data_IF_844435358397
#
_entry.id   IF_844435358397
#
_cell.length_a   1.000
_cell.length_b   1.000
_cell.length_c   1.000
_cell.angle_alpha   90.00
_cell.angle_beta   90.00
_cell.angle_gamma   90.00
#
_symmetry.space_group_name_H-M   'P 1'
#
loop_
_entity.id
_entity.type
_entity.pdbx_description
1 polymer ?
#
# COMPACT_ATOMS: atom_id res chain seq x y z
N UNK A 1 37.30 -31.39 28.71
CA UNK A 1 36.10 -30.28 28.80
C UNK A 1 36.40 -29.38 27.65
N UNK A 2 35.62 -29.90 26.73
CA UNK A 2 35.37 -30.07 25.39
C UNK A 2 34.27 -28.92 24.94
N UNK A 3 34.82 -28.10 24.09
CA UNK A 3 33.43 -27.21 23.68
C UNK A 3 32.88 -28.08 22.67
N UNK A 4 31.86 -27.68 21.70
CA UNK A 4 30.27 -27.84 20.77
C UNK A 4 31.01 -26.60 19.84
N UNK A 5 30.90 -26.66 18.83
CA UNK A 5 30.21 -24.86 17.91
C UNK A 5 29.37 -25.72 17.38
N UNK A 6 28.57 -25.30 17.16
CA UNK A 6 27.68 -25.27 16.14
C UNK A 6 27.57 -24.40 14.47
N UNK A 7 28.04 -25.07 13.73
CA UNK A 7 28.15 -24.22 11.95
C UNK A 7 27.10 -24.20 11.96
N UNK A 8 26.80 -22.59 11.57
CA UNK A 8 25.28 -22.45 10.48
C UNK A 8 25.75 -22.35 8.91
N UNK A 9 25.86 -23.26 8.36
CA UNK A 9 25.89 -23.22 6.58
C UNK A 9 24.60 -23.80 5.98
N UNK A 10 24.15 -22.14 5.38
CA UNK A 10 23.68 -22.02 4.25
C UNK A 10 23.57 -22.82 2.73
N UNK A 11 23.28 -23.24 2.65
CA UNK A 11 23.62 -24.02 1.25
C UNK A 11 23.52 -23.28 -0.06
N UNK A 12 25.13 -22.82 -0.34
CA UNK A 12 25.15 -21.71 -1.47
C UNK A 12 25.19 -22.73 -3.05
N UNK A 13 25.09 -23.66 -3.12
CA UNK A 13 25.48 -25.05 -3.92
C UNK A 13 24.00 -24.64 -4.80
N UNK A 14 22.57 -24.44 -4.18
CA UNK A 14 21.49 -25.03 -5.38
C UNK A 14 21.71 -23.70 -6.01
N UNK A 15 21.34 -22.00 -5.34
CA UNK A 15 21.47 -20.63 -6.41
C UNK A 15 22.72 -20.39 -7.38
N UNK A 16 23.60 -21.53 -7.28
CA UNK A 16 24.88 -21.77 -8.42
C UNK A 16 24.15 -22.50 -10.04
N UNK A 17 23.37 -23.39 -9.38
CA UNK A 17 22.62 -24.08 -10.52
C UNK A 17 21.38 -23.56 -11.34
N UNK A 18 20.87 -23.00 -10.19
CA UNK A 18 19.89 -22.05 -11.11
C UNK A 18 20.28 -21.67 -12.24
N UNK A 19 21.16 -20.13 -11.70
CA UNK A 19 21.91 -19.04 -12.70
C UNK A 19 22.68 -20.00 -13.77
N UNK A 20 23.50 -21.05 -13.41
CA UNK A 20 24.37 -21.55 -14.63
C UNK A 20 23.34 -22.06 -15.79
N UNK A 21 22.28 -22.87 -15.66
CA UNK A 21 21.05 -22.86 -16.56
C UNK A 21 21.10 -21.37 -17.30
N UNK A 22 20.54 -20.70 -16.49
CA UNK A 22 20.06 -19.70 -17.17
C UNK A 22 20.83 -18.85 -18.25
N UNK A 23 22.30 -18.99 -17.57
CA UNK A 23 23.51 -18.88 -18.45
C UNK A 23 23.37 -19.52 -19.91
N UNK A 24 23.45 -20.89 -20.26
CA UNK A 24 23.44 -21.75 -20.82
C UNK A 24 22.40 -21.24 -21.78
N UNK A 25 20.68 -21.60 -21.60
CA UNK A 25 19.78 -20.94 -22.45
C UNK A 25 19.86 -19.95 -22.44
N UNK A 26 20.50 -18.84 -22.79
CA UNK A 26 20.68 -17.63 -22.95
C UNK A 26 21.88 -17.88 -23.82
N UNK A 27 22.88 -18.32 -23.87
CA UNK A 27 23.58 -18.42 -24.37
C UNK A 27 23.38 -19.50 -26.21
N UNK A 28 22.78 -20.51 -25.72
CA UNK A 28 21.44 -21.05 -26.61
C UNK A 28 21.03 -19.86 -27.60
N UNK A 29 20.24 -19.45 -27.08
CA UNK A 29 19.23 -18.13 -27.40
C UNK A 29 19.93 -17.16 -28.18
N UNK A 30 20.82 -16.89 -27.54
CA UNK A 30 21.90 -15.48 -28.25
C UNK A 30 22.82 -16.63 -29.64
N UNK A 31 22.57 -17.45 -29.26
CA UNK A 31 24.19 -18.13 -30.68
C UNK A 31 22.77 -18.21 -31.77
N UNK A 32 21.66 -18.20 -31.91
CA UNK A 32 20.65 -18.08 -32.96
C UNK A 32 19.71 -17.14 -33.01
N UNK A 33 20.22 -16.23 -32.10
CA UNK A 33 19.14 -14.95 -32.97
C UNK A 33 20.13 -14.21 -34.04
N UNK A 34 19.35 -13.27 -34.74
CA UNK A 34 19.88 -12.38 -35.66
C UNK A 34 20.32 -10.90 -34.91
N UNK A 35 21.65 -10.32 -34.78
CA UNK A 35 22.29 -9.20 -34.04
C UNK A 35 21.12 -7.86 -33.82
N UNK A 36 20.50 -7.74 -33.12
CA UNK A 36 19.68 -6.65 -32.59
C UNK A 36 18.11 -7.35 -32.57
N UNK A 37 18.21 -8.70 -32.30
CA UNK A 37 16.94 -9.21 -32.22
C UNK A 37 16.66 -9.70 -30.64
N UNK A 38 15.38 -9.57 -29.97
CA UNK A 38 15.19 -9.86 -29.00
C UNK A 38 15.82 -11.21 -28.72
N UNK A 39 16.05 -11.95 -27.53
CA UNK A 39 15.99 -13.06 -27.07
C UNK A 39 15.02 -13.36 -26.14
N UNK A 40 14.39 -14.58 -26.27
CA UNK A 40 12.69 -15.18 -25.30
C UNK A 40 13.64 -16.41 -24.86
N UNK A 41 13.69 -16.04 -23.78
CA UNK A 41 13.51 -17.27 -22.49
C UNK A 41 12.05 -17.84 -22.25
N UNK A 42 12.01 -19.00 -21.93
CA UNK A 42 10.60 -19.69 -21.74
C UNK A 42 11.30 -20.55 -20.29
N UNK A 43 9.72 -20.75 -19.93
CA UNK A 43 9.73 -21.69 -18.24
C UNK A 43 9.22 -22.86 -19.23
N UNK A 44 9.96 -24.19 -18.56
CA UNK A 44 9.21 -25.06 -19.01
C UNK A 44 7.84 -25.41 -18.08
N UNK A 45 6.99 -25.90 -19.33
CA UNK A 45 5.85 -25.42 -18.79
C UNK A 45 5.28 -27.14 -17.60
N UNK A 46 5.87 -28.28 -17.89
CA UNK A 46 6.05 -29.10 -17.11
C UNK A 46 6.06 -29.23 -15.84
N UNK A 47 6.57 -28.44 -15.01
CA UNK A 47 7.24 -27.89 -13.93
C UNK A 47 5.90 -27.37 -12.95
N UNK A 48 5.80 -28.27 -11.39
CA UNK A 48 4.86 -28.24 -10.56
C UNK A 48 4.62 -26.50 -10.32
N UNK A 49 3.59 -26.14 -9.90
CA UNK A 49 3.36 -24.82 -10.09
C UNK A 49 4.37 -23.48 -8.97
N UNK A 50 4.78 -24.51 -8.38
CA UNK A 50 5.60 -23.69 -7.20
C UNK A 50 6.53 -23.88 -7.35
N UNK A 51 7.14 -24.36 -8.28
CA UNK A 51 8.85 -24.57 -9.23
C UNK A 51 8.97 -23.68 -10.42
N UNK A 52 7.60 -23.40 -10.80
CA UNK A 52 7.64 -22.21 -12.02
C UNK A 52 8.10 -20.76 -11.51
N UNK A 53 7.04 -20.73 -9.92
CA UNK A 53 6.79 -19.06 -9.62
C UNK A 53 8.26 -19.13 -9.16
N UNK A 54 9.03 -19.72 -8.51
CA UNK A 54 10.42 -19.56 -8.09
C UNK A 54 11.72 -19.15 -9.10
N UNK A 55 11.11 -20.25 -10.31
CA UNK A 55 12.09 -19.53 -11.39
C UNK A 55 11.84 -18.66 -12.29
N UNK A 56 10.67 -18.54 -12.27
CA UNK A 56 10.19 -17.26 -13.04
C UNK A 56 10.59 -15.76 -12.24
N UNK A 57 10.73 -15.91 -11.01
CA UNK A 57 11.36 -14.31 -10.07
C UNK A 57 13.00 -15.00 -10.33
N UNK A 58 13.62 -15.71 -10.02
CA UNK A 58 14.95 -16.22 -11.07
C UNK A 58 15.46 -15.78 -12.30
N UNK A 59 14.46 -15.93 -12.88
CA UNK A 59 14.89 -15.12 -14.45
C UNK A 59 14.80 -13.85 -14.69
N UNK A 60 13.47 -13.34 -13.72
CA UNK A 60 13.59 -11.75 -13.57
C UNK A 60 14.77 -11.01 -13.32
N UNK A 61 15.21 -11.88 -11.57
CA UNK A 61 16.26 -11.61 -10.87
C UNK A 61 17.95 -11.42 -11.32
N UNK A 62 17.84 -12.14 -12.51
CA UNK A 62 19.12 -12.86 -13.53
C UNK A 62 18.96 -11.57 -14.36
N UNK A 63 17.76 -11.38 -15.34
CA UNK A 63 17.85 -10.27 -16.21
C UNK A 63 17.75 -8.69 -15.60
N UNK A 64 17.38 -8.66 -14.83
CA UNK A 64 17.87 -7.09 -13.87
C UNK A 64 19.58 -7.10 -13.71
N UNK A 65 20.05 -8.15 -12.87
CA UNK A 65 21.65 -8.17 -12.82
C UNK A 65 22.37 -8.20 -14.29
N UNK A 66 21.82 -9.03 -15.15
CA UNK A 66 22.63 -8.45 -16.47
C UNK A 66 22.42 -7.07 -16.42
N UNK A 67 21.28 -6.51 -16.91
CA UNK A 67 20.96 -5.19 -17.20
C UNK A 67 21.89 -3.98 -16.59
N UNK A 68 22.19 -4.38 -15.29
CA UNK A 68 22.79 -3.70 -14.17
C UNK A 68 24.15 -3.84 -14.85
N UNK A 69 25.20 -4.43 -15.13
CA UNK A 69 26.08 -4.93 -15.98
C UNK A 69 26.40 -4.68 -17.54
N UNK A 70 25.36 -4.13 -17.92
CA UNK A 70 25.45 -3.60 -19.04
C UNK A 70 25.28 -4.72 -20.45
N UNK A 71 25.30 -6.13 -20.32
CA UNK A 71 25.09 -6.83 -21.19
C UNK A 71 23.27 -6.96 -21.81
N UNK A 72 22.38 -6.76 -20.93
CA UNK A 72 21.25 -6.53 -21.60
C UNK A 72 20.59 -5.17 -21.56
N UNK A 73 19.96 -4.55 -22.47
CA UNK A 73 19.42 -3.24 -22.77
C UNK A 73 18.24 -3.09 -21.94
N UNK A 74 17.35 -4.19 -22.33
CA UNK A 74 16.07 -3.66 -22.11
C UNK A 74 15.65 -5.28 -21.63
N UNK A 75 14.72 -5.60 -20.96
CA UNK A 75 13.72 -7.29 -21.18
C UNK A 75 12.45 -6.42 -20.70
N UNK A 76 11.54 -7.49 -21.25
CA UNK A 76 9.95 -7.04 -21.06
C UNK A 76 9.73 -8.45 -20.60
N UNK A 77 8.50 -8.55 -19.22
CA UNK A 77 7.91 -9.39 -18.75
C UNK A 77 7.20 -9.97 -18.65
N UNK A 78 6.34 -11.24 -19.63
CA UNK A 78 5.21 -11.57 -20.74
C UNK A 78 5.26 -13.86 -19.96
N UNK A 79 4.54 -13.46 -19.27
CA UNK A 79 4.42 -14.69 -18.10
C UNK A 79 3.49 -15.67 -19.65
N UNK A 80 4.57 -16.77 -19.70
CA UNK A 80 5.41 -17.68 -19.19
C UNK A 80 6.87 -17.27 -19.71
N UNK A 81 6.71 -16.28 -21.15
CA UNK A 81 8.19 -16.06 -21.34
C UNK A 81 9.00 -14.56 -20.90
N UNK A 82 9.55 -14.36 -20.91
CA UNK A 82 11.24 -13.59 -20.60
C UNK A 82 11.94 -12.49 -21.85
N UNK A 83 11.25 -11.53 -22.79
CA UNK A 83 12.08 -11.30 -24.19
C UNK A 83 13.23 -10.20 -23.13
N UNK A 84 14.28 -10.47 -23.65
CA UNK A 84 15.87 -9.93 -23.45
C UNK A 84 16.57 -9.62 -24.55
N UNK A 85 16.51 -7.85 -24.21
CA UNK A 85 17.29 -7.47 -25.47
C UNK A 85 18.71 -7.31 -25.15
N UNK A 86 19.59 -7.88 -26.02
CA UNK A 86 20.76 -8.15 -25.80
C UNK A 86 21.62 -7.42 -26.47
N UNK A 87 22.81 -6.47 -25.98
CA UNK A 87 23.68 -5.25 -25.89
C UNK A 87 24.65 -6.25 -27.11
N UNK A 88 25.03 -5.49 -28.20
CA UNK A 88 26.39 -5.97 -28.74
C UNK A 88 27.97 -6.48 -28.10
N UNK A 89 28.23 -5.88 -27.59
CA UNK A 89 28.91 -6.20 -26.01
C UNK A 89 28.71 -7.30 -25.58
N UNK A 90 27.45 -7.33 -24.98
CA UNK A 90 26.54 -7.83 -23.65
C UNK A 90 26.73 -9.29 -24.87
N UNK A 91 26.60 -9.99 -26.07
CA UNK A 91 26.58 -10.98 -26.92
C UNK A 91 28.08 -11.36 -26.98
N UNK A 92 28.44 -10.23 -27.39
CA UNK A 92 30.53 -11.18 -27.64
C UNK A 92 30.73 -11.40 -26.12
N UNK A 93 30.55 -11.00 -25.23
CA UNK A 93 30.84 -11.69 -23.37
C UNK A 93 30.52 -12.73 -23.02
N UNK A 94 29.03 -13.16 -24.06
CA UNK A 94 27.95 -14.14 -23.77
C UNK A 94 28.78 -15.75 -24.47
N UNK A 95 28.91 -14.85 -25.88
CA UNK A 95 29.45 -16.44 -26.51
C UNK A 95 30.86 -16.35 -26.39
N UNK A 96 31.70 -16.02 -25.27
CA UNK A 96 33.15 -15.99 -25.63
C UNK A 96 33.79 -15.59 -26.84
N UNK A 97 32.86 -14.57 -27.91
CA UNK A 97 34.02 -14.56 -29.43
C UNK A 97 34.99 -13.54 -28.63
N UNK A 98 36.30 -13.99 -28.83
CA UNK A 98 37.19 -12.72 -28.79
C UNK A 98 37.18 -11.50 -29.62
N UNK A 99 37.16 -10.48 -28.67
CA UNK A 99 36.94 -8.84 -28.97
C UNK A 99 37.82 -8.92 -30.41
N UNK A 100 36.89 -9.00 -31.73
CA UNK A 100 37.76 -8.48 -32.97
C UNK A 100 37.32 -7.19 -32.56
N UNK A 101 38.26 -6.31 -32.79
CA UNK A 101 37.86 -4.92 -33.42
C UNK A 101 37.19 -4.86 -34.58
N UNK A 102 35.54 -4.53 -33.93
CA UNK A 102 34.64 -3.84 -35.02
C UNK A 102 35.40 -2.74 -34.61
N UNK A 103 35.64 -1.94 -35.82
CA UNK A 103 36.05 -0.67 -36.32
C UNK A 103 35.18 0.22 -36.25
N UNK A 104 35.39 1.43 -35.73
CA UNK A 104 34.97 3.10 -35.96
C UNK A 104 34.49 2.91 -37.23
N UNK A 105 33.27 2.59 -38.38
CA UNK A 105 33.05 2.89 -39.15
C UNK A 105 32.77 4.39 -39.21
N UNK A 106 32.62 5.34 -39.63
CA UNK A 106 32.59 6.70 -40.08
C UNK A 106 31.58 7.09 -40.89
N UNK A 107 30.49 7.99 -40.77
CA UNK A 107 29.68 8.44 -41.62
C UNK A 107 30.22 9.34 -42.79
N UNK A 108 29.51 9.16 -43.25
CA UNK A 108 29.66 9.76 -44.82
C UNK A 108 28.33 10.54 -45.28
N UNK A 109 28.64 11.92 -45.27
CA UNK A 109 27.61 13.18 -45.73
C UNK A 109 27.69 13.34 -46.98
N UNK A 110 26.92 13.96 -47.84
CA UNK A 110 26.62 14.33 -49.30
C UNK A 110 27.19 13.79 -50.39
N UNK A 111 25.67 13.85 -50.89
CA UNK A 111 26.28 13.52 -52.72
C UNK A 111 24.73 13.41 -53.51
N UNK A 112 23.86 14.18 -53.43
CA UNK A 112 22.87 14.17 -54.63
C UNK A 112 23.79 14.02 -56.23
N UNK A 113 23.34 13.92 -57.21
CA UNK A 113 22.28 14.51 -58.05
C UNK A 113 21.25 13.39 -58.81
N UNK A 114 19.71 13.74 -59.23
CA UNK A 114 19.27 13.67 -60.49
C UNK A 114 17.98 12.53 -60.40
N UNK A 115 16.58 13.02 -60.62
CA UNK A 115 15.61 12.60 -61.38
C UNK A 115 15.53 11.26 -62.21
N UNK A 116 14.24 10.63 -61.72
CA UNK A 116 13.59 10.79 -62.78
C UNK A 116 11.93 10.09 -61.55
N UNK A 117 10.82 10.41 -62.90
CA UNK A 117 9.52 10.33 -62.44
C UNK A 117 9.29 8.68 -62.90
N UNK A 118 8.16 8.64 -62.04
CA UNK A 118 6.78 8.31 -62.10
C UNK A 118 6.30 7.94 -60.79
N UNK A 119 4.76 9.03 -60.53
CA UNK A 119 3.57 8.63 -60.86
C UNK A 119 3.14 7.26 -60.10
N UNK A 120 2.24 7.08 -59.12
CA UNK A 120 1.16 6.61 -58.97
C UNK A 120 0.41 7.30 -57.93
N UNK A 121 -0.73 8.07 -58.11
CA UNK A 121 -2.01 8.10 -57.17
C UNK A 121 -2.31 6.88 -55.93
N UNK A 122 -2.99 7.73 -54.31
CA UNK A 122 -3.23 7.79 -53.58
C UNK A 122 -3.94 8.28 -53.15
N UNK A 123 -5.38 7.99 -52.92
CA UNK A 123 -6.45 8.74 -51.90
C UNK A 123 -6.15 9.78 -51.01
N UNK A 124 -6.63 11.20 -50.84
CA UNK A 124 -6.67 11.28 -49.31
C UNK A 124 -8.33 11.53 -49.09
N UNK A 125 -8.87 11.15 -47.89
CA UNK A 125 -9.47 10.73 -47.20
C UNK A 125 -9.25 11.84 -45.73
N UNK A 126 -9.27 13.07 -46.01
CA UNK A 126 -9.10 14.12 -44.65
C UNK A 126 -10.52 13.14 -44.19
N UNK A 127 -10.09 13.03 -42.40
CA UNK A 127 -10.96 13.04 -41.13
C UNK A 127 -9.51 14.02 -40.49
N UNK A 128 -9.71 15.25 -40.03
CA UNK A 128 -8.92 15.59 -39.26
C UNK A 128 -9.48 15.00 -37.96
N UNK A 129 -7.83 14.79 -37.13
CA UNK A 129 -8.41 14.33 -35.65
C UNK A 129 -7.60 15.92 -35.12
N UNK A 130 -8.98 16.74 -34.87
CA UNK A 130 -8.31 18.11 -33.68
C UNK A 130 -8.00 17.66 -32.73
N UNK A 131 -6.70 18.21 -31.68
CA UNK A 131 -6.51 17.60 -30.65
C UNK A 131 -7.68 17.83 -29.62
N UNK A 132 -8.01 16.85 -28.72
CA UNK A 132 -8.59 16.53 -27.70
C UNK A 132 -7.70 17.34 -26.63
N UNK A 133 -8.23 18.83 -26.05
CA UNK A 133 -8.05 19.27 -25.30
C UNK A 133 -8.52 18.32 -23.92
N UNK A 134 -7.98 18.34 -22.73
CA UNK A 134 -8.09 17.39 -21.40
C UNK A 134 -9.31 18.33 -20.69
N UNK A 135 -10.46 18.17 -21.30
CA UNK A 135 -11.44 18.75 -20.44
C UNK A 135 -11.68 18.30 -19.07
N UNK A 136 -11.21 18.99 -18.31
CA UNK A 136 -11.44 18.63 -17.03
C UNK A 136 -13.15 18.93 -16.57
N UNK A 137 -14.20 18.82 -16.82
CA UNK A 137 -15.27 19.49 -15.99
C UNK A 137 -15.37 19.81 -14.83
N UNK A 138 -15.98 20.96 -13.70
CA UNK A 138 -15.66 20.67 -12.76
C UNK A 138 -16.38 20.40 -12.02
N UNK A 139 -16.81 19.32 -10.95
CA UNK A 139 -17.80 19.03 -10.48
C UNK A 139 -18.99 19.57 -10.18
N UNK A 140 -20.22 18.45 -11.03
CA UNK A 140 -21.25 19.24 -10.60
C UNK A 140 -21.66 19.54 -9.28
N UNK A 141 -22.93 20.37 -9.51
CA UNK A 141 -23.43 20.72 -8.20
C UNK A 141 -24.24 19.59 -7.53
N UNK A 142 -24.06 19.48 -6.04
CA UNK A 142 -24.50 18.18 -6.04
C UNK A 142 -26.06 18.33 -6.04
N UNK A 143 -27.11 19.23 -6.06
CA UNK A 143 -27.82 19.68 -6.21
C UNK A 143 -28.97 18.96 -7.15
N UNK A 144 -28.12 19.41 -8.63
CA UNK A 144 -28.05 19.42 -9.91
C UNK A 144 -28.28 17.52 -10.08
N UNK A 145 -27.49 16.77 -9.39
CA UNK A 145 -27.38 15.36 -9.12
C UNK A 145 -28.59 14.82 -8.73
N UNK A 146 -28.74 15.15 -7.74
CA UNK A 146 -29.70 14.86 -6.78
C UNK A 146 -31.28 14.97 -7.77
N UNK A 147 -31.44 16.09 -8.07
CA UNK A 147 -32.57 16.24 -9.06
C UNK A 147 -32.99 15.33 -10.04
N UNK A 148 -31.77 14.88 -10.81
CA UNK A 148 -31.53 14.16 -12.12
C UNK A 148 -31.57 13.02 -11.50
N UNK A 149 -31.15 12.25 -10.65
CA UNK A 149 -31.18 11.11 -9.93
C UNK A 149 -32.67 10.45 -10.10
N UNK A 150 -33.63 11.46 -9.23
CA UNK A 150 -35.12 11.13 -8.39
C UNK A 150 -35.73 11.44 -10.32
N UNK A 151 -35.25 12.18 -11.31
CA UNK A 151 -36.19 12.63 -12.06
C UNK A 151 -36.20 11.39 -13.14
N UNK A 152 -34.89 10.55 -13.17
CA UNK A 152 -34.81 9.65 -14.13
C UNK A 152 -35.15 7.98 -13.27
N UNK A 153 -35.41 7.99 -12.21
CA UNK A 153 -35.87 6.85 -11.20
C UNK A 153 -37.61 7.34 -11.41
N UNK A 154 -38.36 8.13 -11.77
CA UNK A 154 -39.95 8.73 -11.46
C UNK A 154 -39.86 7.29 -12.58
N UNK A 155 -41.02 5.93 -12.55
CA UNK A 155 -41.67 5.28 -13.11
C UNK A 155 -40.60 4.60 -13.91
N UNK A 156 -39.04 3.91 -13.86
CA UNK A 156 -38.28 3.49 -14.09
C UNK A 156 -37.42 2.95 -13.38
N UNK A 157 -36.86 1.41 -13.76
CA UNK A 157 -35.91 0.66 -12.13
C UNK A 157 -34.88 0.78 -13.35
N UNK A 158 -33.55 0.91 -12.97
CA UNK A 158 -32.36 1.44 -13.60
C UNK A 158 -31.23 0.41 -12.43
N UNK A 159 -30.50 -0.14 -13.12
CA UNK A 159 -29.45 -0.58 -12.60
C UNK A 159 -28.73 0.66 -12.01
N UNK A 160 -27.24 0.58 -10.97
CA UNK A 160 -26.74 1.60 -10.64
C UNK A 160 -25.28 2.44 -11.73
N UNK A 161 -25.18 1.68 -12.55
CA UNK A 161 -24.21 1.82 -13.79
C UNK A 161 -24.97 2.81 -14.64
N UNK A 162 -26.33 2.30 -15.27
CA UNK A 162 -27.39 2.52 -16.14
C UNK A 162 -27.63 4.01 -15.31
N UNK A 163 -27.92 4.11 -14.44
CA UNK A 163 -28.56 5.58 -13.73
C UNK A 163 -27.79 6.40 -13.85
N UNK A 164 -26.01 6.17 -13.19
CA UNK A 164 -25.14 6.51 -13.67
C UNK A 164 -24.57 7.36 -14.89
N UNK A 165 -25.12 6.46 -15.99
CA UNK A 165 -24.55 6.96 -17.20
C UNK A 165 -25.74 7.85 -17.97
N UNK A 166 -26.80 7.80 -17.43
CA UNK A 166 -28.24 8.53 -17.57
C UNK A 166 -27.89 9.75 -17.22
N UNK A 167 -27.38 9.99 -15.91
CA UNK A 167 -27.42 11.59 -14.98
C UNK A 167 -25.82 11.61 -15.59
N UNK A 168 -25.27 11.35 -15.73
CA UNK A 168 -23.82 11.60 -16.21
C UNK A 168 -24.28 12.41 -17.67
N UNK A 169 -24.60 12.04 -18.63
CA UNK A 169 -25.00 12.35 -19.53
C UNK A 169 -26.38 13.63 -19.39
N UNK A 170 -27.00 13.74 -18.53
CA UNK A 170 -28.11 14.73 -18.44
C UNK A 170 -27.53 15.83 -17.81
N UNK A 171 -26.03 15.81 -17.33
CA UNK A 171 -24.99 16.88 -16.73
C UNK A 171 -24.02 17.26 -18.11
N UNK A 172 -24.04 16.59 -18.91
CA UNK A 172 -23.09 16.81 -19.88
C UNK A 172 -21.59 16.24 -20.06
N UNK A 173 -21.65 15.17 -19.46
CA UNK A 173 -20.22 14.51 -19.09
C UNK A 173 -20.74 13.24 -19.88
N UNK A 174 -19.18 12.73 -20.53
CA UNK A 174 -19.21 11.13 -21.03
C UNK A 174 -19.55 10.22 -20.36
N UNK A 175 -20.19 9.06 -20.69
CA UNK A 175 -20.99 8.31 -20.14
C UNK A 175 -19.75 7.17 -19.42
N UNK A 176 -18.77 6.95 -19.77
CA UNK A 176 -17.14 6.37 -19.72
C UNK A 176 -17.25 7.12 -18.01
N UNK A 177 -17.24 8.41 -18.17
CA UNK A 177 -16.91 8.90 -16.55
C UNK A 177 -17.55 8.15 -15.17
N UNK A 178 -19.05 7.32 -15.64
CA UNK A 178 -19.60 6.49 -14.71
C UNK A 178 -19.03 5.52 -14.19
N UNK A 179 -17.76 5.09 -14.74
CA UNK A 179 -17.30 3.90 -14.30
C UNK A 179 -16.03 3.31 -14.05
N UNK A 180 -15.78 4.96 -14.04
CA UNK A 180 -13.83 5.27 -13.56
C UNK A 180 -13.84 6.14 -12.58
N UNK A 181 -13.25 6.05 -11.26
CA UNK A 181 -12.95 6.78 -10.27
C UNK A 181 -11.83 8.05 -10.74
N UNK A 182 -11.73 8.39 -12.03
CA UNK A 182 -10.48 8.78 -13.00
C UNK A 182 -10.41 9.83 -12.93
N UNK A 183 -10.54 10.93 -11.79
CA UNK A 183 -9.70 12.03 -11.54
C UNK A 183 -8.03 12.03 -11.00
N UNK A 184 -7.07 11.99 -11.96
CA UNK A 184 -6.08 12.09 -11.64
C UNK A 184 -5.06 12.89 -10.40
N UNK A 185 -5.50 14.03 -10.22
CA UNK A 185 -5.81 15.42 -9.68
C UNK A 185 -6.32 15.28 -8.32
N UNK A 186 -7.21 14.45 -7.90
CA UNK A 186 -7.36 14.42 -6.19
C UNK A 186 -8.78 15.45 -6.19
N UNK A 187 -9.06 15.90 -7.40
CA UNK A 187 -10.51 16.72 -7.11
C UNK A 187 -11.66 15.84 -7.17
N UNK A 188 -13.18 15.88 -6.90
CA UNK A 188 -14.13 15.42 -6.72
C UNK A 188 -14.43 15.24 -7.72
N UNK A 189 -14.48 13.75 -8.14
CA UNK A 189 -14.88 12.85 -9.31
C UNK A 189 -16.27 13.23 -9.72
N UNK A 190 -16.74 13.17 -10.65
CA UNK A 190 -18.49 12.74 -10.78
C UNK A 190 -18.87 11.92 -10.21
N UNK A 191 -18.46 10.66 -10.13
CA UNK A 191 -18.25 9.28 -9.70
C UNK A 191 -18.47 9.68 -8.02
N UNK A 192 -17.93 10.43 -7.59
CA UNK A 192 -17.64 10.49 -5.86
C UNK A 192 -19.14 11.50 -5.93
N UNK A 193 -19.27 12.29 -6.50
CA UNK A 193 -20.14 12.99 -5.96
C UNK A 193 -21.89 12.06 -6.40
N UNK A 194 -21.91 11.66 -7.54
CA UNK A 194 -22.95 10.85 -7.78
C UNK A 194 -23.29 9.60 -6.81
N UNK A 195 -22.13 9.09 -6.03
CA UNK A 195 -22.32 7.84 -5.14
C UNK A 195 -22.54 8.59 -3.56
N UNK A 196 -22.05 9.78 -3.57
CA UNK A 196 -22.44 10.33 -2.17
C UNK A 196 -23.80 10.89 -2.64
N UNK A 197 -24.57 11.79 -3.13
CA UNK A 197 -25.72 11.88 -3.64
C UNK A 197 -26.90 10.40 -3.64
N UNK A 198 -26.84 9.72 -4.41
CA UNK A 198 -27.30 8.33 -3.87
C UNK A 198 -27.17 7.74 -2.66
N UNK A 199 -25.88 7.93 -2.05
CA UNK A 199 -25.95 7.32 -0.87
C UNK A 199 -26.76 8.26 0.32
N UNK A 200 -27.23 9.72 0.26
CA UNK A 200 -27.42 10.23 0.80
C UNK A 200 -29.49 10.13 0.57
N UNK A 201 -29.40 9.83 -1.08
CA UNK A 201 -31.08 9.84 -1.37
C UNK A 201 -31.46 8.17 -0.55
N UNK A 202 -30.93 7.50 -0.48
CA UNK A 202 -30.85 5.77 0.21
C UNK A 202 -31.53 6.04 1.85
N UNK A 203 -30.63 6.35 2.19
CA UNK A 203 -30.51 7.03 3.91
C UNK A 203 -31.74 7.89 4.07
N UNK A 204 -32.79 8.93 3.32
CA UNK A 204 -33.45 9.47 3.78
C UNK A 204 -34.75 8.64 2.49
N UNK A 205 -34.70 7.53 2.33
CA UNK A 205 -35.57 6.56 2.06
C UNK A 205 -36.27 6.96 0.88
N UNK A 206 -35.51 8.20 -0.26
CA UNK A 206 -36.11 8.10 -1.41
C UNK A 206 -36.41 7.35 -2.55
N UNK A 207 -35.20 7.02 -2.33
CA UNK A 207 -34.60 5.81 -3.39
C UNK A 207 -34.75 4.09 -2.44
N UNK A 208 -34.66 3.12 -2.84
CA UNK A 208 -34.87 2.08 -2.08
C UNK A 208 -33.84 0.64 -3.27
N UNK A 209 -33.22 -0.24 -2.86
CA UNK A 209 -32.27 -1.13 -3.77
C UNK A 209 -33.47 -2.50 -3.64
N UNK A 210 -33.61 -2.87 -4.54
CA UNK A 210 -34.12 -4.03 -5.04
C UNK A 210 -32.52 -4.83 -5.50
N UNK A 211 -31.51 -5.76 -4.58
CA UNK A 211 -30.57 -6.21 -5.22
C UNK A 211 -29.78 -5.45 -6.05
N UNK A 212 -29.51 -5.64 -7.29
CA UNK A 212 -28.78 -5.03 -8.40
C UNK A 212 -29.78 -3.40 -8.60
N UNK A 213 -30.86 -3.52 -8.33
CA UNK A 213 -31.78 -2.13 -9.30
C UNK A 213 -32.17 -1.05 -8.47
N UNK A 214 -32.52 -0.30 -8.58
CA UNK A 214 -32.64 0.75 -7.90
C UNK A 214 -34.22 1.28 -8.33
N UNK A 215 -35.07 1.99 -7.74
CA UNK A 215 -36.27 2.72 -7.85
C UNK A 215 -36.11 3.73 -6.66
N UNK A 216 -37.58 4.57 -6.83
CA UNK A 216 -37.93 5.31 -6.40
C UNK A 216 -38.72 4.61 -4.91
N UNK A 217 -38.78 5.24 -3.49
CA UNK A 217 -39.62 4.55 -2.36
C UNK A 217 -40.76 5.07 -2.56
N UNK A 218 -41.41 4.30 -1.22
CA UNK A 218 -43.08 4.20 -2.10
C UNK A 218 -43.69 5.89 -1.45
N UNK A 219 -44.51 6.41 -2.26
CA UNK A 219 -44.85 7.70 -2.42
C UNK A 219 -44.18 8.79 -2.42
N UNK A 220 -42.71 8.64 -3.12
CA UNK A 220 -41.97 9.30 -3.18
C UNK A 220 -42.28 9.86 -4.75
N UNK A 221 -42.55 9.17 -5.72
CA UNK A 221 -43.16 9.12 -6.74
C UNK A 221 -44.50 10.32 -6.99
N UNK A 222 -45.17 9.88 -6.14
CA UNK A 222 -46.57 10.93 -6.12
C UNK A 222 -46.39 12.50 -5.57
N UNK A 223 -45.26 12.46 -4.75
CA UNK A 223 -44.59 13.64 -4.22
C UNK A 223 -44.02 14.71 -5.11
N UNK A 224 -42.94 13.61 -6.50
CA UNK A 224 -42.21 14.16 -7.32
C UNK A 224 -43.58 14.68 -8.14
N UNK A 225 -44.34 14.17 -8.81
CA UNK A 225 -45.49 14.90 -9.85
C UNK A 225 -46.24 16.06 -8.91
N UNK A 226 -46.73 15.47 -7.60
CA UNK A 226 -47.24 17.24 -6.84
C UNK A 226 -46.53 18.51 -6.57
N UNK A 227 -44.87 18.26 -6.43
CA UNK A 227 -43.58 19.37 -6.74
C UNK A 227 -43.46 19.60 -5.53
N UNK A 228 -44.06 18.50 -4.07
CA UNK A 228 -44.06 18.89 -2.80
C UNK A 228 -42.87 17.53 -2.01
N UNK A 229 -41.79 17.72 -3.05
CA UNK A 229 -40.46 16.71 -2.82
C UNK A 229 -39.45 17.70 -1.88
N UNK A 230 -39.79 18.11 -0.79
CA UNK A 230 -38.59 18.24 -0.55
C UNK A 230 -37.06 17.13 -0.48
N UNK A 231 -35.97 17.95 -1.50
CA UNK A 231 -34.73 17.23 -1.30
C UNK A 231 -33.74 17.38 -0.43
N UNK A 232 -32.80 16.49 0.38
CA UNK A 232 -31.83 17.11 0.96
C UNK A 232 -30.77 18.12 1.01
N UNK A 233 -31.02 19.46 1.56
CA UNK A 233 -29.98 20.12 1.63
C UNK A 233 -28.80 19.41 1.59
N UNK A 234 -27.46 19.67 0.57
CA UNK A 234 -26.29 19.46 1.08
C UNK A 234 -25.43 20.66 1.05
N UNK A 235 -24.50 21.02 2.28
CA UNK A 235 -23.38 22.24 1.83
C UNK A 235 -22.69 21.14 1.47
N UNK A 236 -22.23 22.56 0.15
CA UNK A 236 -21.40 21.97 -0.39
C UNK A 236 -19.65 21.84 0.00
N UNK A 237 -18.78 20.75 -0.16
CA UNK A 237 -17.74 21.10 0.39
C UNK A 237 -16.74 21.85 0.14
N UNK A 238 -16.64 22.63 1.03
CA UNK A 238 -16.04 23.72 1.12
C UNK A 238 -14.45 23.82 0.47
N UNK A 239 -14.87 24.44 -1.08
CA UNK A 239 -13.10 24.21 -1.30
C UNK A 239 -12.06 25.26 -0.93
N UNK A 240 -11.30 24.10 0.25
CA UNK A 240 -10.17 25.50 0.85
C UNK A 240 -9.58 26.00 0.28
N UNK A 241 -9.41 27.17 0.00
CA UNK A 241 -8.29 27.67 -0.84
C UNK A 241 -7.40 27.35 -0.80
N UNK A 242 -6.28 27.41 -1.89
CA UNK A 242 -5.21 27.36 -1.48
C UNK A 242 -4.62 28.52 -0.54
N UNK A 243 -3.64 28.02 0.06
CA UNK A 243 -2.89 29.02 1.05
C UNK A 243 -1.66 29.79 0.65
N UNK A 244 -1.93 31.33 1.02
CA UNK A 244 -0.81 32.42 0.53
C UNK A 244 0.68 31.69 0.37
N UNK A 245 1.53 32.25 -0.02
CA UNK A 245 3.11 31.96 0.26
C UNK A 245 3.52 33.34 1.35
N UNK A 246 4.31 32.45 2.69
CA UNK A 246 4.60 33.07 3.46
C UNK A 246 6.03 34.10 3.26
N UNK A 247 6.22 35.18 3.73
CA UNK A 247 7.44 35.88 3.13
C UNK A 247 8.85 35.65 4.15
N UNK A 248 9.28 35.83 2.91
CA UNK A 248 10.75 35.94 3.76
C UNK A 248 11.82 36.79 4.20
N UNK A 249 11.70 36.24 5.56
CA UNK A 249 12.85 37.20 6.18
C UNK A 249 14.16 36.93 6.38
N UNK A 250 14.99 37.83 5.65
CA UNK A 250 16.86 38.09 5.61
C UNK A 250 16.55 38.06 7.20
N UNK A 251 18.32 38.23 7.54
CA UNK A 251 18.83 38.01 9.41
C UNK A 251 19.63 39.28 9.46
N UNK A 252 19.16 39.92 10.56
CA UNK A 252 19.91 40.84 11.28
C UNK A 252 19.90 40.35 13.05
N UNK A 253 21.75 40.29 13.22
CA UNK A 253 22.09 40.42 14.43
C UNK A 253 21.99 41.58 15.49
N UNK A 254 23.05 41.43 16.71
CA UNK A 254 22.25 41.26 17.79
C UNK A 254 22.50 42.84 18.84
N UNK A 255 21.68 42.79 20.08
CA UNK A 255 21.97 43.07 21.15
C UNK A 255 20.94 42.80 22.02
N UNK A 256 21.86 42.74 22.91
CA UNK A 256 22.01 41.96 24.74
C UNK A 256 20.60 42.33 25.19
N UNK A 257 19.77 42.34 26.45
CA UNK A 257 19.75 41.87 27.47
C UNK A 257 18.92 41.57 28.11
N UNK A 258 18.70 40.84 29.07
CA UNK A 258 17.76 40.83 30.51
C UNK A 258 15.95 40.59 30.26
N UNK A 259 16.01 39.06 31.21
CA UNK A 259 14.67 38.37 32.11
C UNK A 259 13.77 37.25 31.04
N UNK A 260 14.39 36.53 31.11
CA UNK A 260 13.64 35.39 31.24
C UNK A 260 14.51 33.74 31.21
N UNK A 261 15.60 33.82 31.75
CA UNK A 261 16.98 33.05 32.16
C UNK A 261 17.03 33.05 33.14
N UNK A 262 15.60 32.53 34.14
CA UNK A 262 15.49 31.75 35.42
C UNK A 262 14.35 30.93 35.75
N UNK A 263 14.63 29.88 35.33
CA UNK A 263 13.36 28.61 35.38
C UNK A 263 14.00 27.33 35.07
N UNK A 264 15.11 26.98 34.04
CA UNK A 264 15.36 25.91 33.19
C UNK A 264 16.39 25.58 33.44
N UNK A 265 17.80 26.69 34.29
CA UNK A 265 19.04 26.10 34.32
C UNK A 265 19.45 25.65 35.78
N UNK A 266 19.04 24.58 36.64
CA UNK A 266 19.21 23.80 37.72
C UNK A 266 18.22 22.40 37.46
N UNK A 267 18.72 21.55 36.54
CA UNK A 267 18.40 20.44 37.05
C UNK A 267 19.62 19.69 36.43
N UNK A 268 21.05 20.23 37.02
CA UNK A 268 22.21 19.23 37.25
C UNK A 268 22.35 19.11 38.66
N UNK A 269 21.44 17.65 38.98
CA UNK A 269 21.67 17.11 39.86
C UNK A 269 20.63 15.77 40.60
N UNK A 270 19.18 16.03 39.80
CA UNK A 270 18.09 14.81 40.00
C UNK A 270 17.23 14.92 38.81
N UNK A 271 17.40 13.42 37.80
CA UNK A 271 16.63 13.78 37.03
C UNK A 271 15.24 13.11 38.00
N UNK A 272 14.42 13.85 38.17
CA UNK A 272 13.06 13.39 38.56
C UNK A 272 12.47 13.40 37.35
N UNK A 273 11.58 12.52 36.56
CA UNK A 273 10.70 12.61 35.94
C UNK A 273 9.79 13.57 36.45
N UNK A 274 9.46 14.38 35.45
CA UNK A 274 8.49 15.35 35.81
C UNK A 274 7.08 14.50 35.73
N UNK A 275 6.41 15.36 37.01
CA UNK A 275 5.00 14.64 37.32
C UNK A 275 3.52 14.68 36.05
N UNK A 276 4.24 16.11 35.29
CA UNK A 276 3.05 16.10 34.32
C UNK A 276 3.56 16.00 32.76
N UNK A 277 4.21 15.10 32.16
CA UNK A 277 4.50 14.50 30.97
C UNK A 277 3.27 15.28 30.09
N UNK A 278 2.14 14.87 30.41
CA UNK A 278 0.86 15.32 30.13
C UNK A 278 0.80 16.67 29.36
N UNK A 279 1.01 17.26 29.94
CA UNK A 279 0.71 18.99 29.40
C UNK A 279 1.95 19.05 28.30
N UNK A 280 2.87 18.66 28.78
CA UNK A 280 4.43 18.98 28.09
C UNK A 280 4.57 19.55 26.68
N UNK A 281 4.70 20.35 25.82
CA UNK A 281 4.56 20.79 24.66
C UNK A 281 5.99 19.37 23.94
N UNK A 282 5.04 19.22 22.63
CA UNK A 282 6.46 18.09 21.74
C UNK A 282 7.64 18.45 22.09
N UNK A 283 7.82 19.82 22.01
CA UNK A 283 9.92 20.54 21.88
C UNK A 283 10.14 20.20 23.19
N UNK A 284 9.41 20.46 24.64
CA UNK A 284 9.46 19.78 25.36
C UNK A 284 10.14 18.73 26.23
N UNK A 285 9.62 17.36 25.56
CA UNK A 285 9.12 16.41 25.85
C UNK A 285 11.09 15.91 24.75
N UNK A 286 11.11 16.43 23.84
CA UNK A 286 11.81 16.53 23.05
C UNK A 286 13.34 16.83 23.94
N UNK A 287 13.25 17.94 24.47
CA UNK A 287 14.36 18.30 25.13
C UNK A 287 15.08 17.58 26.24
N UNK A 288 13.62 16.61 27.18
CA UNK A 288 13.88 15.74 28.52
C UNK A 288 14.45 14.91 27.86
N UNK A 289 14.03 14.28 26.54
CA UNK A 289 14.23 12.88 25.88
C UNK A 289 15.99 12.98 25.85
N UNK A 290 16.50 14.05 25.24
CA UNK A 290 17.83 14.35 24.66
C UNK A 290 18.73 14.45 26.01
N UNK A 291 18.22 15.26 27.01
CA UNK A 291 19.19 15.16 28.00
C UNK A 291 19.53 13.96 28.66
N UNK A 292 17.98 13.28 28.81
CA UNK A 292 18.11 11.78 29.52
C UNK A 292 19.14 11.08 28.97
N UNK A 293 18.98 10.84 27.42
CA UNK A 293 20.13 10.23 26.43
C UNK A 293 21.46 11.25 26.64
N UNK A 294 21.81 12.01 26.71
CA UNK A 294 23.40 12.46 27.32
C UNK A 294 23.29 12.10 28.56
N UNK A 295 22.98 11.81 29.65
CA UNK A 295 22.97 11.50 31.04
C UNK A 295 23.34 9.84 30.79
N UNK A 296 22.70 9.36 30.10
CA UNK A 296 22.76 7.52 29.54
C UNK A 296 24.80 7.50 28.76
N UNK A 297 24.50 8.54 28.15
CA UNK A 297 25.95 8.60 27.52
C UNK A 297 27.18 8.74 27.97
N UNK A 298 26.86 9.23 29.44
CA UNK A 298 28.03 9.93 30.16
C UNK A 298 28.96 8.71 30.99
N UNK A 299 29.81 8.17 30.56
CA UNK A 299 30.05 7.45 31.87
C UNK A 299 30.18 7.85 33.21
N UNK A 300 30.62 9.01 33.68
CA UNK A 300 30.65 9.64 34.65
C UNK A 300 29.06 9.59 35.51
N UNK A 301 28.32 9.97 34.92
CA UNK A 301 26.78 9.74 35.25
C UNK A 301 26.31 8.52 35.62
N UNK A 302 26.63 7.38 35.97
CA UNK A 302 26.24 6.23 36.68
C UNK A 302 25.15 6.06 37.07
N UNK A 303 25.28 6.59 38.59
CA UNK A 303 24.12 7.08 39.64
C UNK A 303 22.72 7.29 38.95
N UNK A 304 22.99 7.81 37.65
CA UNK A 304 21.82 8.84 37.21
C UNK A 304 21.35 7.82 35.98
N UNK A 305 21.71 6.78 35.66
CA UNK A 305 21.61 5.92 34.04
C UNK A 305 19.98 5.26 34.99
N UNK A 306 19.87 5.13 36.35
CA UNK A 306 18.24 4.28 36.16
C UNK A 306 17.19 5.71 36.22
N UNK A 307 17.57 6.71 36.55
CA UNK A 307 16.22 7.60 36.49
C UNK A 307 16.44 7.97 34.96
N UNK A 308 17.39 8.18 34.06
CA UNK A 308 17.99 8.34 33.13
C UNK A 308 16.85 7.71 31.78
N UNK A 309 17.06 6.10 32.42
CA UNK A 309 16.56 5.68 31.45
C UNK A 309 14.98 5.22 32.13
N UNK A 310 14.34 5.33 32.96
CA UNK A 310 12.95 5.89 33.29
C UNK A 310 12.59 7.16 32.07
N UNK A 311 13.27 7.85 32.70
CA UNK A 311 12.46 9.60 31.52
C UNK A 311 12.46 8.95 30.06
N UNK A 312 13.75 8.54 29.81
CA UNK A 312 13.25 8.14 28.11
C UNK A 312 12.13 6.90 27.59
N UNK A 313 11.98 6.29 28.89
CA UNK A 313 10.56 4.80 28.88
C UNK A 313 9.39 5.85 28.57
N UNK A 314 9.69 7.19 29.70
CA UNK A 314 7.99 7.86 29.52
C UNK A 314 7.86 8.53 28.91
N UNK A 315 8.82 9.24 28.55
CA UNK A 315 9.02 10.35 27.38
C UNK A 315 8.67 9.44 26.02
N UNK A 316 8.86 7.73 25.89
CA UNK A 316 8.50 7.53 24.67
C UNK A 316 7.25 6.77 24.74
N UNK A 317 6.70 6.61 26.14
CA UNK A 317 5.37 6.56 26.31
C UNK A 317 4.50 7.23 25.81
N UNK A 318 4.80 8.45 26.44
CA UNK A 318 4.34 9.43 26.19
C UNK A 318 3.83 9.97 24.66
N UNK A 319 5.30 9.83 23.87
CA UNK A 319 5.01 9.83 22.48
C UNK A 319 4.27 8.76 22.02
N UNK A 320 3.71 7.57 21.82
CA UNK A 320 3.37 6.29 21.78
C UNK A 320 1.85 6.87 21.89
N UNK A 321 1.22 7.50 22.78
CA UNK A 321 -0.10 7.92 23.36
C UNK A 321 -0.41 8.87 22.49
N UNK A 322 0.41 9.95 21.89
CA UNK A 322 -0.01 11.27 21.23
C UNK A 322 -0.29 10.17 19.91
N UNK A 323 0.89 9.59 19.41
CA UNK A 323 1.14 9.62 18.38
C UNK A 323 -0.25 8.58 17.68
N UNK A 324 -0.65 7.65 18.78
CA UNK A 324 -2.23 7.15 18.58
C UNK A 324 -3.02 7.92 18.07
N UNK A 325 -3.40 9.43 18.44
CA UNK A 325 -4.39 10.34 18.24
C UNK A 325 -4.52 11.13 17.13
N UNK A 326 -3.36 11.20 16.60
CA UNK A 326 -3.64 12.15 15.53
C UNK A 326 -3.81 11.34 14.02
N UNK A 327 -4.77 10.67 13.92
CA UNK A 327 -5.36 10.40 12.85
C UNK A 327 -5.08 11.34 11.34
N UNK A 328 -4.49 10.93 10.25
CA UNK A 328 -4.09 11.19 9.27
C UNK A 328 -2.84 10.96 8.10
N UNK A 329 -2.61 9.61 8.23
CA UNK A 329 -1.74 9.48 6.65
C UNK A 329 -1.72 7.74 6.82
N UNK A 330 -2.01 6.69 6.17
CA UNK A 330 -1.23 5.36 5.81
C UNK A 330 -1.61 4.26 6.90
N UNK A 331 -1.86 4.36 8.56
CA UNK A 331 -2.15 3.14 9.33
C UNK A 331 -3.26 2.97 9.29
N UNK A 332 -4.31 1.20 9.21
CA UNK A 332 -5.09 1.33 9.52
C UNK A 332 -5.16 1.02 11.29
N UNK A 333 -6.59 1.45 11.87
CA UNK A 333 -7.05 1.23 12.92
C UNK A 333 -7.01 0.25 13.69
N UNK A 334 -6.19 -0.28 14.64
CA UNK A 334 -5.93 -1.63 15.42
C UNK A 334 -7.11 -2.06 16.06
N UNK A 335 -6.85 -3.47 16.02
CA UNK A 335 -8.47 -3.95 16.26
C UNK A 335 -8.16 -4.19 17.84
N UNK A 336 -9.34 -4.33 18.16
CA UNK A 336 -9.52 -4.06 19.51
C UNK A 336 -10.35 -5.87 20.37
N UNK A 337 -9.68 -5.92 21.18
CA UNK A 337 -10.55 -7.70 21.71
C UNK A 337 -11.45 -7.34 22.55
N UNK A 338 -11.96 -6.00 22.40
CA UNK A 338 -13.41 -5.89 22.88
C UNK A 338 -14.51 -6.30 22.59
N UNK A 339 -15.31 -7.17 23.93
CA UNK A 339 -16.40 -8.08 23.26
C UNK A 339 -17.79 -7.38 24.12
N UNK A 340 -17.96 -6.61 22.87
CA UNK A 340 -19.58 -6.77 23.14
C UNK A 340 -20.31 -7.30 23.08
N UNK A 341 -21.57 -7.57 23.69
CA UNK A 341 -22.63 -8.46 23.84
C UNK A 341 -23.56 -8.53 22.11
N UNK A 342 -22.96 -9.59 21.90
CA UNK A 342 -23.93 -10.15 20.28
C UNK A 342 -25.41 -10.12 20.34
N UNK A 343 -26.14 -9.97 19.03
CA UNK A 343 -27.47 -10.30 18.54
C UNK A 343 -27.86 -11.63 18.74
N UNK A 344 -26.81 -12.70 19.07
CA UNK A 344 -26.90 -14.17 18.65
C UNK A 344 -27.29 -14.62 16.92
N UNK A 345 -26.86 -13.91 16.20
CA UNK A 345 -26.68 -14.28 14.66
C UNK A 345 -25.79 -14.24 13.96
N UNK A 346 -25.60 -15.40 13.89
CA UNK A 346 -23.87 -15.67 13.00
C UNK A 346 -24.77 -16.45 11.48
N UNK A 347 -24.52 -15.51 10.68
CA UNK A 347 -24.55 -15.92 9.64
C UNK A 347 -23.32 -16.62 8.88
N UNK A 348 -23.77 -18.33 9.04
CA UNK A 348 -22.02 -19.40 9.00
C UNK A 348 -22.35 -19.40 7.41
N UNK A 349 -23.35 -19.17 6.44
CA UNK A 349 -23.23 -19.95 5.11
C UNK A 349 -22.16 -19.01 4.65
N UNK A 350 -21.02 -18.46 5.20
CA UNK A 350 -20.06 -18.86 4.01
C UNK A 350 -18.37 -18.39 4.91
N UNK A 351 -18.45 -19.51 6.19
CA UNK A 351 -17.43 -19.32 6.96
C UNK A 351 -16.72 -20.55 6.72
N UNK A 352 -15.43 -20.68 5.98
CA UNK A 352 -14.65 -21.68 5.79
C UNK A 352 -14.16 -22.61 7.07
N UNK A 353 -14.12 -23.87 7.14
CA UNK A 353 -14.09 -24.49 8.17
C UNK A 353 -12.70 -24.57 8.58
N UNK A 354 -11.86 -24.22 7.76
CA UNK A 354 -9.59 -24.14 8.42
C UNK A 354 -9.80 -22.63 7.58
N UNK A 355 -8.86 -21.83 8.48
CA UNK A 355 -8.32 -20.79 7.83
C UNK A 355 -6.49 -20.33 8.25
N UNK A 356 -6.33 -19.44 7.19
CA UNK A 356 -4.57 -20.22 7.13
C UNK A 356 -3.61 -19.89 8.71
N UNK A 357 -4.28 -19.06 9.34
CA UNK A 357 -3.30 -19.46 10.81
C UNK A 357 -3.61 -20.98 11.57
N UNK A 358 -4.78 -21.61 11.37
CA UNK A 358 -5.11 -23.05 11.52
C UNK A 358 -4.11 -23.79 10.73
N UNK A 359 -4.19 -23.67 9.89
CA UNK A 359 -3.45 -24.57 8.44
C UNK A 359 -1.74 -24.48 8.73
N UNK A 360 -1.47 -23.22 8.97
CA UNK A 360 0.12 -23.24 9.75
C UNK A 360 0.05 -23.69 11.43
N UNK A 361 -0.52 -24.15 11.75
CA UNK A 361 -0.65 -25.16 13.02
C UNK A 361 0.02 -23.75 13.99
N UNK A 362 -0.56 -22.24 13.61
CA UNK A 362 -0.79 -21.63 15.12
C UNK A 362 -2.32 -21.78 15.58
N UNK A 363 -1.49 -22.85 16.98
CA UNK A 363 -2.77 -22.51 18.09
C UNK A 363 -2.31 -22.29 19.48
N UNK A 364 -3.53 -21.93 20.03
CA UNK A 364 -3.75 -21.17 21.17
C UNK A 364 -4.25 -22.00 22.73
N UNK A 365 -3.86 -21.88 23.66
CA UNK A 365 -4.86 -22.51 24.97
C UNK A 365 -4.46 -23.79 25.71
N UNK A 366 -4.77 -24.29 26.27
CA UNK A 366 -3.98 -25.02 27.78
C UNK A 366 -3.55 -26.66 26.99
N UNK A 367 -4.60 -27.25 26.12
CA UNK A 367 -4.54 -28.26 25.70
C UNK A 367 -3.48 -28.89 24.23
N UNK A 368 -3.52 -28.22 23.55
CA UNK A 368 -2.46 -28.38 22.33
C UNK A 368 -2.25 -26.68 21.73
N UNK A 369 -2.03 -25.60 22.76
CA UNK A 369 -1.20 -24.49 22.49
C UNK A 369 0.18 -24.51 21.99
N UNK A 370 0.65 -23.67 21.29
CA UNK A 370 1.52 -23.86 20.91
C UNK A 370 2.70 -23.02 22.16
N UNK A 371 4.05 -22.92 22.78
CA UNK A 371 4.95 -21.94 22.91
C UNK A 371 5.05 -20.65 22.46
N UNK A 372 4.79 -19.51 23.57
CA UNK A 372 4.79 -18.36 22.90
C UNK A 372 6.25 -18.07 21.82
N UNK A 373 7.12 -18.94 21.99
CA UNK A 373 8.13 -18.23 21.18
C UNK A 373 8.23 -18.88 19.57
N UNK A 374 7.46 -20.13 19.48
CA UNK A 374 7.22 -20.98 18.20
C UNK A 374 5.61 -19.73 17.78
N UNK A 375 4.79 -19.33 18.41
CA UNK A 375 3.52 -19.02 18.16
C UNK A 375 4.49 -17.83 17.72
N UNK A 376 4.74 -16.82 18.04
CA UNK A 376 5.54 -15.75 17.61
C UNK A 376 6.54 -15.64 16.21
N UNK A 377 7.14 -16.62 16.27
CA UNK A 377 8.04 -16.89 15.11
C UNK A 377 6.81 -17.10 13.56
N UNK A 378 5.68 -18.35 14.07
CA UNK A 378 5.09 -18.61 12.61
C UNK A 378 4.09 -17.67 12.29
N UNK A 379 3.72 -16.25 13.30
CA UNK A 379 3.41 -15.14 13.40
C UNK A 379 4.54 -14.14 12.43
N UNK A 380 5.38 -13.75 12.73
CA UNK A 380 6.21 -13.76 11.62
C UNK A 380 6.81 -13.80 10.25
N UNK A 381 7.12 -15.05 10.32
CA UNK A 381 6.50 -15.97 9.13
C UNK A 381 5.50 -15.98 8.56
N UNK A 382 4.25 -16.12 8.97
CA UNK A 382 2.97 -15.53 8.32
C UNK A 382 2.99 -13.91 7.55
N UNK A 383 3.40 -13.15 8.26
CA UNK A 383 4.00 -11.78 7.83
C UNK A 383 5.11 -11.66 6.68
N UNK A 384 6.07 -12.62 6.86
CA UNK A 384 7.24 -11.82 6.14
C UNK A 384 7.93 -12.62 4.66
N UNK A 385 6.96 -14.15 4.99
CA UNK A 385 7.34 -14.76 4.12
C UNK A 385 5.73 -14.98 2.91
N UNK A 386 6.23 -15.83 1.86
CA UNK A 386 5.34 -15.90 0.81
C UNK A 386 4.02 -17.37 1.72
N UNK A 387 2.87 -17.27 1.59
CA UNK A 387 2.18 -17.85 1.97
C UNK A 387 1.86 -19.25 1.06
N UNK A 388 1.73 -20.48 1.42
CA UNK A 388 0.92 -21.80 1.15
C UNK A 388 -0.07 -21.29 0.19
N UNK A 389 -0.18 -21.77 -0.89
CA UNK A 389 -1.23 -21.37 -1.90
C UNK A 389 -2.64 -22.64 -1.64
N UNK A 390 -2.87 -22.79 -0.50
CA UNK A 390 -3.80 -23.72 -0.35
C UNK A 390 -4.89 -23.51 -0.05
N UNK A 391 -5.63 -22.17 -0.19
CA UNK A 391 -6.88 -21.80 -0.24
C UNK A 391 -7.08 -21.37 -1.51
N UNK A 392 -8.49 -20.92 -2.21
CA UNK A 392 -8.75 -20.28 -3.32
C UNK A 392 -8.41 -18.78 -3.48
N UNK A 393 -8.17 -18.78 -4.76
CA UNK A 393 -7.43 -17.32 -4.93
C UNK A 393 -7.68 -16.06 -4.38
N UNK A 394 -9.08 -15.75 -3.93
CA UNK A 394 -10.02 -15.01 -3.64
C UNK A 394 -9.78 -14.66 -2.14
N UNK A 395 -9.33 -15.94 -1.48
CA UNK A 395 -9.22 -15.69 -0.20
C UNK A 395 -7.60 -15.26 0.10
N UNK A 396 -6.71 -16.08 -0.76
CA UNK A 396 -5.06 -15.56 -0.80
C UNK A 396 -5.05 -13.99 -1.02
N UNK A 397 -6.03 -13.15 -2.05
CA UNK A 397 -5.98 -11.97 -2.11
C UNK A 397 -6.06 -11.14 -0.74
N UNK A 398 -6.88 -11.86 -0.22
CA UNK A 398 -7.53 -11.07 1.52
C UNK A 398 -6.47 -10.68 2.07
N UNK A 399 -4.99 -11.66 2.00
CA UNK A 399 -3.92 -11.66 2.96
C UNK A 399 -3.19 -10.69 2.22
N UNK A 400 -3.07 -9.99 1.03
CA UNK A 400 -2.27 -9.21 0.26
C UNK A 400 -1.27 -9.66 0.26
N UNK A 401 -0.03 -8.79 -0.29
CA UNK A 401 1.83 -9.06 -0.21
C UNK A 401 1.98 -9.45 0.57
N UNK A 402 3.44 -10.33 0.85
CA UNK A 402 4.48 -10.16 2.15
C UNK A 402 4.80 -8.72 2.82
N UNK A 403 4.74 -8.77 3.84
CA UNK A 403 5.21 -7.60 4.59
C UNK A 403 4.41 -6.49 4.46
N UNK A 404 3.05 -6.51 3.96
CA UNK A 404 2.39 -5.17 3.79
C UNK A 404 1.45 -5.24 4.65
N UNK A 405 0.53 -3.61 4.90
CA UNK A 405 -0.15 -3.31 6.24
C UNK A 405 -1.23 -3.95 5.96
N UNK A 406 -1.76 -4.72 4.60
CA UNK A 406 -2.99 -5.32 4.36
C UNK A 406 -2.92 -6.68 5.10
N UNK A 407 -1.51 -7.39 5.35
CA UNK A 407 -0.99 -8.17 5.39
C UNK A 407 -1.17 -8.51 7.34
N UNK A 408 -0.53 -7.44 7.51
CA UNK A 408 -1.15 -7.70 9.53
C UNK A 408 -2.21 -6.96 9.66
N UNK A 409 -3.09 -6.34 8.84
CA UNK A 409 -4.42 -5.68 9.21
C UNK A 409 -5.38 -7.34 9.32
N UNK A 410 -5.19 -8.30 8.29
CA UNK A 410 -5.59 -9.39 8.09
C UNK A 410 -5.08 -10.43 9.35
N UNK A 411 -3.98 -10.80 9.89
CA UNK A 411 -3.79 -11.65 10.79
C UNK A 411 -4.19 -10.30 12.13
N UNK A 412 -4.41 -9.51 12.44
CA UNK A 412 -4.55 -8.49 13.85
C UNK A 412 -6.35 -8.80 13.82
N UNK A 413 -6.80 -8.44 12.46
CA UNK A 413 -8.45 -8.47 12.53
C UNK A 413 -9.14 -10.34 13.14
N UNK A 414 -7.85 -10.88 12.25
CA UNK A 414 -8.59 -12.68 12.62
C UNK A 414 -7.89 -13.11 14.36
N UNK A 415 -7.02 -12.66 14.88
CA UNK A 415 -6.44 -13.00 15.99
C UNK A 415 -7.81 -11.99 17.04
N UNK A 416 -7.86 -10.60 16.91
CA UNK A 416 -8.89 -10.14 17.59
C UNK A 416 -10.34 -10.35 17.37
N UNK A 417 -11.09 -11.21 16.21
CA UNK A 417 -12.11 -11.82 16.15
C UNK A 417 -11.82 -13.39 16.65
N UNK A 418 -11.00 -14.09 16.90
CA UNK A 418 -10.73 -15.06 18.21
C UNK A 418 -10.68 -14.53 19.13
N UNK A 419 -10.32 -13.39 19.96
CA UNK A 419 -10.78 -13.28 21.19
C UNK A 419 -11.60 -13.00 21.26
N UNK A 420 -12.24 -11.89 20.43
CA UNK A 420 -13.61 -11.87 20.80
C UNK A 420 -14.89 -12.80 20.86
N UNK A 421 -15.02 -13.32 19.89
CA UNK A 421 -15.75 -15.15 19.40
C UNK A 421 -15.49 -15.63 21.25
N UNK A 422 -14.46 -16.08 21.52
CA UNK A 422 -14.07 -17.04 22.88
C UNK A 422 -14.30 -15.34 24.05
N UNK A 423 -14.08 -14.38 24.04
CA UNK A 423 -14.65 -13.92 25.69
C UNK A 423 -16.63 -13.61 25.34
N UNK A 424 -17.10 -14.17 24.05
CA UNK A 424 -18.39 -13.92 24.17
C UNK A 424 -18.82 -15.31 24.84
N UNK A 425 -18.04 -16.87 24.78
CA UNK A 425 -18.33 -18.12 25.53
C UNK A 425 -18.45 -17.68 27.00
N UNK A 426 -19.46 -18.01 27.73
CA UNK A 426 -19.46 -18.05 29.17
C UNK A 426 -18.75 -19.47 29.73
N UNK A 427 -18.08 -19.94 29.51
CA UNK A 427 -17.76 -21.44 29.76
C UNK A 427 -16.14 -21.30 30.91
N UNK A 428 -15.35 -20.31 30.27
CA UNK A 428 -14.49 -19.70 31.20
C UNK A 428 -12.97 -20.62 30.93
N UNK A 429 -13.15 -21.50 29.84
CA UNK A 429 -12.12 -22.38 29.71
C UNK A 429 -11.08 -22.26 28.46
N UNK A 430 -11.33 -20.62 28.19
CA UNK A 430 -10.46 -20.40 27.30
C UNK A 430 -9.84 -18.91 27.53
N UNK A 431 -9.47 -18.89 29.18
CA UNK A 431 -9.16 -17.00 29.92
C UNK A 431 -7.41 -17.62 29.06
N UNK A 432 -6.56 -18.76 29.15
CA UNK A 432 -5.24 -18.53 28.64
C UNK A 432 -4.77 -18.59 27.50
N UNK A 433 -6.17 -19.04 26.13
CA UNK A 433 -5.79 -18.76 25.29
C UNK A 433 -6.36 -17.18 24.44
N UNK A 434 -7.22 -16.32 25.34
CA UNK A 434 -7.53 -15.23 25.22
C UNK A 434 -6.43 -14.38 25.54
N UNK A 435 -5.64 -14.81 26.60
CA UNK A 435 -4.25 -14.00 26.99
C UNK A 435 -3.43 -13.75 25.87
N UNK A 436 -3.26 -15.15 25.48
CA UNK A 436 -2.18 -15.83 24.28
C UNK A 436 -2.09 -14.92 23.09
N UNK A 437 -3.61 -14.95 22.72
CA UNK A 437 -4.06 -14.09 21.34
C UNK A 437 -4.08 -12.46 21.98
N UNK A 438 -3.81 -11.85 22.72
CA UNK A 438 -3.95 -10.82 23.00
C UNK A 438 -2.13 -10.84 23.52
N UNK A 439 -1.50 -11.27 24.05
CA UNK A 439 0.09 -11.16 23.96
C UNK A 439 0.74 -11.09 22.38
N UNK A 440 0.11 -11.88 21.35
CA UNK A 440 0.50 -12.20 20.65
C UNK A 440 -0.08 -10.73 19.59
N UNK A 441 -1.36 -10.05 19.75
CA UNK A 441 -1.43 -9.05 19.26
C UNK A 441 -0.52 -7.68 19.51
N UNK A 442 -0.29 -7.99 20.64
CA UNK A 442 0.27 -6.71 21.52
C UNK A 442 2.24 -7.01 20.25
N UNK A 443 2.45 -8.26 20.93
CA UNK A 443 3.88 -8.84 19.85
C UNK A 443 3.46 -8.06 18.32
N UNK A 444 2.28 -8.40 17.70
CA UNK A 444 2.54 -7.82 16.06
C UNK A 444 1.92 -6.06 16.38
N UNK A 445 1.56 -5.68 17.29
CA UNK A 445 1.46 -4.31 17.30
C UNK A 445 3.02 -3.58 17.45
N UNK A 446 3.63 -4.24 18.23
CA UNK A 446 5.37 -4.13 18.26
C UNK A 446 6.34 -3.72 17.17
N UNK A 447 5.83 -4.86 16.54
CA UNK A 447 6.87 -5.14 16.10
C UNK A 447 7.16 -5.34 14.71
N UNK A 448 5.83 -4.68 14.73
CA UNK A 448 5.25 -4.43 12.54
C UNK A 448 4.56 -3.30 12.47
N UNK A 449 3.28 -3.05 13.49
CA UNK A 449 2.86 -1.50 13.49
C UNK A 449 3.56 -0.47 13.84
N UNK A 450 3.98 -0.42 15.30
CA UNK A 450 4.78 0.56 15.62
C UNK A 450 6.10 0.96 15.14
N UNK A 451 6.57 1.82 14.53
CA UNK A 451 7.28 2.38 13.72
C UNK A 451 7.77 1.85 12.26
N UNK A 452 7.27 1.47 11.63
CA UNK A 452 7.03 0.28 10.35
C UNK A 452 6.06 1.19 9.37
N UNK A 453 5.13 1.44 9.95
CA UNK A 453 4.11 2.31 9.24
C UNK A 453 4.03 4.36 9.62
N UNK A 454 4.91 4.78 9.20
CA UNK A 454 5.37 6.05 9.14
C UNK A 454 4.50 7.02 8.42
N UNK A 455 3.22 8.15 9.89
CA UNK A 455 2.88 8.50 9.65
C UNK A 455 3.30 9.66 8.31
N UNK A 456 3.11 9.73 7.56
CA UNK A 456 2.85 11.21 6.55
C UNK A 456 4.23 12.06 6.63
N UNK A 457 5.31 11.68 7.04
CA UNK A 457 6.47 12.80 6.47
C UNK A 457 7.74 11.90 5.71
N UNK A 458 7.29 12.67 4.67
CA UNK A 458 8.63 12.10 3.75
C UNK A 458 10.07 12.47 4.78
N UNK A 459 10.87 11.72 4.61
CA UNK A 459 12.12 12.80 5.13
C UNK A 459 12.87 12.97 4.20
N UNK A 460 13.30 14.23 4.20
CA UNK A 460 13.89 14.73 2.97
C UNK A 460 15.23 13.82 2.66
N UNK A 461 15.32 13.60 1.65
CA UNK A 461 16.73 13.07 1.40
C UNK A 461 17.43 14.09 1.27
N UNK A 462 18.43 14.35 1.96
CA UNK A 462 19.34 15.26 0.73
C UNK A 462 20.26 14.58 0.18
N UNK A 463 19.77 14.73 -1.18
CA UNK A 463 20.77 14.18 -2.48
C UNK A 463 21.45 15.95 -2.60
N UNK A 464 22.72 15.63 -2.30
CA UNK A 464 23.60 16.78 -2.36
C UNK A 464 23.94 16.19 -4.40
#
# INVERSE_FOLDING_TARGET
MGGIGIDAGGDSSTQSGAHERLVRDLRRAAATSVIGSAVRLSLDEELPYGERAVRWYDMITFAAAMKKNGTVVSYSEHHPHLDIDISASGRVTLLGIPAINIGKESAPAVGSPASSSNVSVSHQSDVSATAKGLFTPAPPPIASVLSLIVRELNGKVLGYHELGAVVASGLGYPPAHAKTDGAPTGEPSYQRTFASALTKLVNEKLVERRGKLLHLGYGVASRVKSGQLKLPVMEEPKVKAPKPPKPQVSPTAPKANNKRELAVARVCGQSRVPGNLETMSMPDLLILWKNALRIIGDPKQKTSHASAQAAVIKVTEEWERRGSSTTNAKGFKWPTTVANGGNGRLGLEKSQAEGMLSYLEYRVGHTHGEPTQVRQAILRRVFEATLPPVFDRAYMLEWGPNGSSVRLQKMAVSIAAFCRNSKRRKDGSREDAIREWEQDLDFLHRHFYVGHFHFGFAWPTSKI
#
